data_IF_427345098397
#
_entry.id   IF_427345098397
#
_cell.length_a   1.000
_cell.length_b   1.000
_cell.length_c   1.000
_cell.angle_alpha   90.00
_cell.angle_beta   90.00
_cell.angle_gamma   90.00
#
_symmetry.space_group_name_H-M   'P 1'
#
loop_
_entity.id
_entity.type
_entity.pdbx_description
1 polymer ?
#
# COMPACT_ATOMS: atom_id res chain seq x y z
N UNK A 1 0.26 -40.86 13.79
CA UNK A 1 -0.38 -39.83 14.34
C UNK A 1 0.21 -38.77 14.79
N UNK A 2 1.90 -38.51 13.73
CA UNK A 2 3.02 -37.70 14.39
C UNK A 2 3.16 -36.77 12.69
N UNK A 3 2.62 -36.77 12.13
CA UNK A 3 2.88 -35.73 11.41
C UNK A 3 1.35 -34.85 10.66
N UNK A 4 1.39 -33.60 11.07
CA UNK A 4 0.35 -33.30 10.79
C UNK A 4 0.96 -31.58 10.42
N UNK A 5 1.35 -31.34 9.51
CA UNK A 5 1.78 -30.28 9.35
C UNK A 5 0.45 -29.30 9.11
N UNK A 6 0.23 -27.88 9.60
CA UNK A 6 -0.87 -26.97 8.87
C UNK A 6 -1.27 -26.96 7.75
N UNK A 7 -2.33 -27.27 7.01
CA UNK A 7 -2.99 -27.29 5.71
C UNK A 7 -2.52 -26.19 4.62
N UNK A 8 -1.00 -25.75 4.52
CA UNK A 8 -0.74 -24.86 3.54
C UNK A 8 0.37 -25.30 3.40
N UNK A 9 1.80 -25.56 3.98
CA UNK A 9 2.66 -26.38 3.52
C UNK A 9 3.10 -27.38 3.02
N UNK A 10 3.82 -27.52 1.86
CA UNK A 10 4.05 -28.81 0.90
C UNK A 10 4.88 -29.45 1.59
N UNK A 11 4.87 -30.70 2.40
CA UNK A 11 6.24 -31.34 2.70
C UNK A 11 6.39 -32.35 1.70
N UNK A 12 7.50 -32.49 1.13
CA UNK A 12 8.15 -33.47 0.64
C UNK A 12 9.55 -33.99 1.37
N UNK A 13 9.11 -35.36 1.25
CA UNK A 13 10.29 -36.67 1.85
C UNK A 13 11.10 -36.94 0.34
N UNK A 14 12.05 -37.55 0.81
CA UNK A 14 12.82 -38.91 -0.14
C UNK A 14 13.55 -39.76 0.58
N UNK A 15 13.30 -41.00 0.23
CA UNK A 15 14.29 -42.00 0.96
C UNK A 15 15.34 -42.89 -0.03
N UNK A 16 16.59 -42.38 0.22
CA UNK A 16 17.51 -43.30 -0.80
C UNK A 16 17.80 -44.86 -0.35
N UNK A 17 18.77 -45.62 -0.82
CA UNK A 17 19.37 -46.81 -0.19
C UNK A 17 20.91 -46.24 -0.30
N UNK A 18 21.69 -47.29 0.41
CA UNK A 18 23.23 -47.08 0.81
C UNK A 18 24.08 -47.07 -0.81
N UNK A 19 23.83 -47.58 -2.03
CA UNK A 19 23.47 -46.80 -3.21
C UNK A 19 23.17 -45.67 -4.36
N UNK A 20 22.33 -44.89 -3.47
CA UNK A 20 21.67 -43.82 -4.23
C UNK A 20 20.79 -44.04 -4.74
N UNK A 21 20.26 -45.04 -5.00
CA UNK A 21 18.54 -45.52 -5.58
C UNK A 21 17.59 -45.16 -4.91
N UNK A 22 16.76 -44.45 -5.51
CA UNK A 22 15.37 -43.72 -4.73
C UNK A 22 14.64 -45.24 -4.36
N UNK A 23 14.38 -44.89 -3.46
CA UNK A 23 13.63 -46.26 -2.44
C UNK A 23 12.11 -45.59 -2.45
N UNK A 24 11.87 -44.45 -1.97
CA UNK A 24 10.47 -43.86 -2.27
C UNK A 24 10.76 -42.14 -2.19
N UNK A 25 9.47 -41.32 -2.40
CA UNK A 25 9.56 -40.00 -2.22
C UNK A 25 9.87 -39.31 -3.26
N UNK A 26 10.29 -38.44 -3.56
CA UNK A 26 10.56 -37.34 -4.77
C UNK A 26 11.68 -37.34 -5.15
N UNK A 27 12.45 -37.67 -6.49
CA UNK A 27 13.75 -37.74 -6.97
C UNK A 27 14.58 -36.94 -7.36
N UNK A 28 13.85 -35.35 -7.36
CA UNK A 28 14.40 -34.05 -7.51
C UNK A 28 15.11 -33.43 -6.51
N UNK A 29 15.38 -34.17 -5.33
CA UNK A 29 16.57 -33.66 -4.23
C UNK A 29 17.51 -33.46 -4.32
N UNK A 30 18.81 -32.48 -4.29
CA UNK A 30 20.07 -32.31 -4.33
C UNK A 30 20.59 -33.10 -3.48
N UNK A 31 21.37 -33.97 -3.58
CA UNK A 31 22.11 -35.22 -2.68
C UNK A 31 22.96 -33.92 -1.35
N UNK A 32 22.78 -34.53 -0.10
CA UNK A 32 23.93 -33.79 0.78
C UNK A 32 25.00 -33.71 0.28
N UNK A 33 25.65 -33.01 0.46
CA UNK A 33 27.55 -32.95 -0.09
C UNK A 33 28.20 -33.91 0.91
N UNK A 34 28.99 -34.49 -0.15
CA UNK A 34 29.87 -35.44 0.62
C UNK A 34 31.05 -35.18 1.70
N UNK A 35 31.28 -34.14 2.12
CA UNK A 35 32.27 -33.72 3.15
C UNK A 35 31.99 -34.50 4.55
N UNK A 36 30.78 -34.46 4.91
CA UNK A 36 30.02 -34.88 6.42
C UNK A 36 30.32 -36.89 6.51
N UNK A 37 30.86 -37.16 7.49
CA UNK A 37 30.62 -38.47 7.79
C UNK A 37 29.37 -38.89 8.44
N UNK A 38 28.61 -39.87 7.66
CA UNK A 38 27.29 -40.02 8.29
C UNK A 38 27.12 -40.59 9.64
N UNK A 39 26.46 -40.26 10.67
CA UNK A 39 26.43 -40.35 11.98
C UNK A 39 24.81 -40.95 12.16
N UNK A 40 24.55 -42.48 12.04
CA UNK A 40 23.02 -42.39 12.16
C UNK A 40 22.32 -42.28 13.38
N UNK A 41 21.01 -41.76 12.47
CA UNK A 41 19.96 -41.34 13.77
C UNK A 41 20.27 -39.75 14.18
N UNK A 42 21.76 -39.26 13.77
CA UNK A 42 21.42 -37.41 14.02
C UNK A 42 20.66 -37.03 12.86
N UNK A 43 19.76 -36.23 13.04
CA UNK A 43 18.98 -34.77 12.22
C UNK A 43 20.42 -34.24 12.30
N UNK A 44 19.99 -33.28 10.73
CA UNK A 44 21.20 -32.14 10.66
C UNK A 44 19.92 -31.63 9.43
N UNK A 45 20.18 -30.26 9.48
CA UNK A 45 19.36 -29.16 8.97
C UNK A 45 20.08 -28.15 7.63
N UNK A 46 19.42 -28.26 6.92
CA UNK A 46 20.40 -27.33 5.83
C UNK A 46 19.36 -26.73 4.96
N UNK A 47 19.65 -25.62 4.11
CA UNK A 47 18.93 -24.46 3.33
C UNK A 47 19.03 -25.63 2.45
N UNK A 48 18.13 -25.30 1.21
CA UNK A 48 17.95 -25.92 -0.30
C UNK A 48 17.00 -25.12 -1.13
N UNK A 49 16.94 -25.45 -2.67
CA UNK A 49 16.07 -24.61 -3.29
C UNK A 49 15.62 -26.07 -3.93
N UNK A 50 14.29 -26.57 -3.78
CA UNK A 50 13.49 -27.54 -4.80
C UNK A 50 12.59 -26.73 -5.90
N UNK A 51 12.37 -27.20 -7.05
CA UNK A 51 11.90 -26.64 -8.03
C UNK A 51 11.63 -25.04 -7.94
N UNK A 52 12.37 -24.26 -7.67
CA UNK A 52 12.60 -22.67 -7.25
C UNK A 52 12.02 -22.38 -6.38
N UNK A 53 11.52 -23.07 -5.05
CA UNK A 53 11.17 -22.41 -4.01
C UNK A 53 12.15 -22.41 -2.79
N UNK A 54 12.53 -21.71 -2.09
CA UNK A 54 13.23 -21.91 -1.16
C UNK A 54 13.00 -23.03 -0.17
N UNK A 55 13.66 -23.93 0.45
CA UNK A 55 13.24 -24.77 1.37
C UNK A 55 13.66 -25.52 2.35
N UNK A 56 13.70 -25.39 3.68
CA UNK A 56 14.54 -26.15 4.83
C UNK A 56 14.33 -27.24 4.68
N UNK A 57 15.26 -28.25 4.26
CA UNK A 57 15.47 -29.59 4.23
C UNK A 57 16.52 -30.41 5.59
N UNK A 58 15.58 -31.34 6.48
CA UNK A 58 16.06 -31.80 7.09
C UNK A 58 16.57 -33.15 6.91
N UNK A 59 17.46 -33.55 7.01
CA UNK A 59 18.33 -35.06 6.80
C UNK A 59 19.19 -35.89 7.73
N UNK A 60 18.44 -36.98 8.04
CA UNK A 60 19.11 -38.18 8.61
C UNK A 60 19.75 -39.38 7.89
N UNK A 61 20.53 -40.41 8.73
CA UNK A 61 20.95 -41.25 8.68
C UNK A 61 20.58 -42.36 9.06
N UNK A 62 19.56 -43.41 8.74
CA UNK A 62 19.48 -44.53 9.42
C UNK A 62 19.89 -45.85 9.33
N UNK A 63 20.20 -46.40 10.24
CA UNK A 63 20.83 -47.64 10.08
C UNK A 63 19.11 -48.84 10.08
N UNK A 64 19.85 -49.59 8.87
CA UNK A 64 18.61 -51.02 8.83
C UNK A 64 18.61 -52.15 9.77
N UNK A 65 17.87 -52.70 10.43
CA UNK A 65 18.11 -53.79 11.06
C UNK A 65 19.03 -53.72 12.15
N UNK A 66 19.53 -52.33 12.71
CA UNK A 66 20.66 -52.27 14.12
C UNK A 66 22.19 -52.30 12.70
N UNK A 67 22.04 -52.75 11.58
CA UNK A 67 23.46 -52.82 11.41
C UNK A 67 24.13 -51.14 11.23
N UNK A 68 25.40 -50.85 11.16
CA UNK A 68 25.68 -49.60 11.44
C UNK A 68 26.53 -49.38 9.94
N UNK A 69 26.65 -50.69 8.80
CA UNK A 69 26.80 -50.51 7.73
C UNK A 69 25.69 -50.54 6.67
N UNK A 70 25.08 -50.61 6.99
CA UNK A 70 23.96 -50.40 6.24
C UNK A 70 22.85 -49.03 6.48
N UNK A 71 23.39 -48.15 6.04
CA UNK A 71 22.98 -46.87 6.26
C UNK A 71 21.82 -46.22 5.17
N UNK A 72 20.34 -45.84 5.21
CA UNK A 72 19.01 -45.73 4.37
C UNK A 72 19.29 -43.76 4.51
N UNK A 73 19.24 -43.04 3.67
CA UNK A 73 19.02 -41.67 3.89
C UNK A 73 17.41 -41.04 3.80
N UNK A 74 17.40 -40.30 4.98
CA UNK A 74 15.94 -39.79 4.73
C UNK A 74 16.11 -38.46 4.77
N UNK A 75 15.50 -37.56 3.43
CA UNK A 75 15.45 -36.60 3.55
C UNK A 75 13.69 -36.01 3.80
N UNK A 76 13.18 -34.82 4.52
CA UNK A 76 11.78 -34.11 4.46
C UNK A 76 12.42 -32.73 4.81
N UNK A 77 11.56 -32.09 3.53
CA UNK A 77 11.57 -30.81 3.34
C UNK A 77 10.22 -30.07 3.59
N UNK A 78 10.83 -28.76 4.03
CA UNK A 78 9.39 -27.79 4.26
C UNK A 78 9.65 -26.82 3.63
N UNK A 79 8.56 -26.32 3.23
CA UNK A 79 8.76 -24.95 2.08
C UNK A 79 8.58 -24.10 3.35
N UNK A 80 9.91 -22.77 2.95
CA UNK A 80 10.04 -21.73 3.95
C UNK A 80 8.62 -20.83 3.74
N UNK A 81 7.48 -21.10 4.46
CA UNK A 81 6.50 -19.70 4.22
C UNK A 81 6.52 -18.60 4.22
N UNK A 82 6.44 -17.98 3.19
CA UNK A 82 7.01 -16.16 3.05
C UNK A 82 5.27 -15.92 3.37
N UNK A 83 5.16 -15.78 5.04
CA UNK A 83 4.86 -14.99 5.55
C UNK A 83 5.14 -13.40 5.74
N UNK A 84 5.46 -12.75 4.80
CA UNK A 84 5.60 -11.66 4.59
C UNK A 84 4.27 -11.12 4.65
N UNK A 85 3.53 -11.19 5.68
CA UNK A 85 2.56 -10.20 6.39
C UNK A 85 1.98 -9.87 7.42
N UNK A 86 3.47 -9.85 8.06
CA UNK A 86 3.42 -9.33 9.17
C UNK A 86 4.97 -8.08 9.39
N UNK A 87 5.29 -7.73 8.65
CA UNK A 87 6.00 -6.48 8.87
C UNK A 87 5.68 -5.05 8.10
N UNK A 88 4.92 -5.10 7.08
CA UNK A 88 4.14 -3.94 6.62
C UNK A 88 2.84 -3.13 7.20
N UNK A 89 2.02 -4.26 8.28
CA UNK A 89 1.33 -3.15 9.19
C UNK A 89 1.91 -2.71 10.34
N UNK A 90 3.48 -3.22 10.39
CA UNK A 90 4.62 -2.42 11.51
C UNK A 90 4.81 -0.91 10.82
N UNK A 91 5.21 -0.96 9.50
CA UNK A 91 5.64 0.33 9.16
C UNK A 91 4.49 0.86 9.17
N UNK A 92 2.86 0.59 8.41
CA UNK A 92 2.19 1.21 8.64
C UNK A 92 1.24 2.21 9.79
N UNK A 93 1.85 1.39 10.88
CA UNK A 93 1.60 2.12 12.26
C UNK A 93 2.54 3.46 12.95
N UNK A 94 3.47 3.13 12.10
CA UNK A 94 4.82 4.28 12.59
C UNK A 94 4.85 5.29 12.01
N UNK A 95 4.53 5.51 10.34
CA UNK A 95 4.19 6.39 9.42
C UNK A 95 3.68 7.35 9.60
N UNK A 96 2.16 6.63 10.09
CA UNK A 96 0.94 7.54 10.06
C UNK A 96 1.41 8.34 11.14
N UNK A 97 1.68 8.44 12.55
CA UNK A 97 1.98 9.58 13.43
C UNK A 97 2.80 10.29 13.58
N UNK A 98 3.92 9.71 12.92
CA UNK A 98 5.33 10.87 12.19
C UNK A 98 4.50 11.86 11.41
N UNK A 99 3.71 12.18 10.24
CA UNK A 99 3.00 12.94 9.31
C UNK A 99 2.01 13.52 9.64
N UNK A 100 1.76 13.38 10.77
CA UNK A 100 0.95 14.10 12.12
C UNK A 100 1.69 14.71 13.14
N UNK A 101 2.29 14.63 13.57
CA UNK A 101 2.94 15.77 14.23
C UNK A 101 3.88 16.40 13.67
N UNK A 102 4.25 16.17 12.50
CA UNK A 102 5.29 17.27 12.08
C UNK A 102 4.75 18.99 11.61
N UNK A 103 3.22 18.69 11.09
CA UNK A 103 2.76 19.62 10.59
C UNK A 103 1.88 20.37 11.58
N UNK A 104 1.65 19.52 13.00
CA UNK A 104 0.94 19.86 14.15
C UNK A 104 2.23 20.68 14.77
N UNK A 105 3.35 20.36 14.57
CA UNK A 105 4.78 21.13 15.11
C UNK A 105 4.82 22.20 14.71
N UNK A 106 4.50 22.37 13.78
CA UNK A 106 4.95 23.63 12.42
C UNK A 106 3.54 24.53 12.70
N UNK A 107 2.48 24.02 12.76
CA UNK A 107 1.41 24.44 13.39
C UNK A 107 1.69 25.42 15.13
N UNK A 108 1.58 24.44 15.86
CA UNK A 108 2.17 24.86 17.04
C UNK A 108 3.18 26.07 16.99
N UNK A 109 4.46 26.24 16.18
CA UNK A 109 4.98 27.07 16.13
C UNK A 109 5.10 28.25 15.12
N UNK A 110 4.12 27.94 14.13
CA UNK A 110 3.13 29.17 13.12
C UNK A 110 2.18 30.00 13.61
N UNK A 111 1.38 29.85 14.20
CA UNK A 111 0.13 30.50 14.22
C UNK A 111 0.58 32.26 15.37
N UNK A 112 1.41 32.81 14.95
CA UNK A 112 1.43 33.91 15.13
C UNK A 112 0.84 34.86 13.73
N UNK A 113 -0.20 35.28 14.18
CA UNK A 113 -1.01 36.63 13.06
C UNK A 113 0.10 37.56 12.56
N UNK A 114 0.45 38.10 11.92
CA UNK A 114 0.62 38.86 10.94
C UNK A 114 -0.14 40.06 10.45
N UNK A 115 -1.56 39.81 10.69
CA UNK A 115 -2.76 40.80 10.05
C UNK A 115 -3.85 40.35 10.56
N UNK A 116 -4.54 41.69 10.38
CA UNK A 116 -6.24 41.34 10.50
C UNK A 116 -7.42 41.11 9.68
N UNK A 117 -6.57 40.59 8.25
CA UNK A 117 -7.21 40.03 7.08
C UNK A 117 -6.45 39.10 6.91
N UNK A 118 -6.06 37.99 7.98
CA UNK A 118 -5.14 36.65 7.97
C UNK A 118 -5.98 35.70 8.46
N UNK A 119 -5.89 34.41 7.97
CA UNK A 119 -6.57 33.11 8.33
C UNK A 119 -6.07 31.91 7.69
N UNK A 120 -6.78 30.35 8.63
CA UNK A 120 -5.91 29.77 7.89
C UNK A 120 -6.75 28.86 8.84
N UNK A 121 -6.53 27.17 8.25
CA UNK A 121 -6.85 26.04 8.72
C UNK A 121 -5.81 24.64 8.85
N UNK A 122 -5.46 24.36 9.59
CA UNK A 122 -5.16 22.63 9.62
C UNK A 122 -6.24 22.09 9.85
N UNK A 123 -6.26 20.72 9.04
CA UNK A 123 -7.70 20.07 9.55
C UNK A 123 -7.02 18.27 8.79
N UNK A 124 -7.92 17.97 9.43
CA UNK A 124 -8.14 16.36 9.01
C UNK A 124 -9.14 15.93 7.83
N UNK A 125 -9.22 15.56 6.91
CA UNK A 125 -10.00 15.20 5.98
C UNK A 125 -10.67 13.70 6.17
N UNK A 126 -12.22 13.27 5.71
CA UNK A 126 -12.23 11.85 5.32
C UNK A 126 -13.28 12.09 4.43
N UNK A 127 -13.38 11.34 3.02
CA UNK A 127 -14.55 11.09 2.55
C UNK A 127 -14.35 10.74 1.39
N UNK A 128 -15.81 10.21 0.18
CA UNK A 128 -15.55 9.28 -0.68
C UNK A 128 -15.12 10.32 -1.75
N UNK A 129 -14.69 8.90 -2.55
CA UNK A 129 -14.01 9.68 -3.73
C UNK A 129 -14.90 8.50 -5.11
N UNK A 130 -15.02 9.23 -6.26
CA UNK A 130 -15.35 8.26 -7.52
C UNK A 130 -13.99 8.03 -8.08
N UNK A 131 -13.37 7.00 -7.91
CA UNK A 131 -12.30 6.37 -9.26
C UNK A 131 -12.90 5.95 -10.85
N UNK A 132 -11.99 6.50 -11.58
CA UNK A 132 -12.13 5.60 -12.94
C UNK A 132 -11.33 4.47 -12.95
N UNK A 133 -11.81 3.23 -12.25
CA UNK A 133 -11.23 1.82 -12.59
C UNK A 133 -11.32 1.28 -13.86
N UNK A 134 -12.16 1.84 -15.01
CA UNK A 134 -12.93 0.93 -16.05
C UNK A 134 -11.69 0.11 -16.88
N UNK A 135 -10.97 0.70 -17.21
CA UNK A 135 -9.57 0.24 -17.96
C UNK A 135 -9.24 -1.08 -17.34
N UNK A 136 -8.82 -0.79 -15.98
CA UNK A 136 -8.09 -1.77 -15.12
C UNK A 136 -9.25 -2.84 -15.10
N UNK A 137 -10.10 -2.74 -14.79
CA UNK A 137 -11.04 -3.55 -14.52
C UNK A 137 -11.39 -4.78 -15.67
N UNK A 138 -11.53 -3.59 -16.90
CA UNK A 138 -11.39 -4.59 -18.15
C UNK A 138 -10.48 -6.24 -18.41
N UNK A 139 -8.93 -5.32 -18.06
CA UNK A 139 -7.74 -6.30 -17.78
C UNK A 139 -8.42 -7.36 -16.90
N UNK A 140 -8.59 -6.99 -15.79
CA UNK A 140 -8.45 -7.91 -15.09
C UNK A 140 -9.14 -8.98 -14.84
N UNK A 141 -10.70 -8.94 -14.87
CA UNK A 141 -12.00 -9.65 -15.06
C UNK A 141 -11.69 -10.58 -16.29
N UNK A 142 -10.74 -10.26 -17.69
CA UNK A 142 -10.23 -11.32 -18.54
C UNK A 142 -9.41 -12.52 -17.96
N UNK A 143 -8.66 -12.29 -16.79
CA UNK A 143 -8.09 -12.85 -16.36
C UNK A 143 -8.78 -13.91 -14.28
N UNK A 144 -10.34 -13.55 -14.57
CA UNK A 144 -10.83 -14.11 -13.58
C UNK A 144 -11.11 -13.33 -12.25
N UNK A 145 -10.09 -12.18 -12.30
CA UNK A 145 -10.73 -11.08 -11.26
C UNK A 145 -12.17 -10.68 -11.11
N UNK A 146 -12.43 -10.32 -9.75
CA UNK A 146 -13.62 -9.57 -9.47
C UNK A 146 -13.36 -8.11 -9.77
N UNK A 147 -14.06 -7.29 -10.31
CA UNK A 147 -13.53 -5.72 -10.78
C UNK A 147 -13.55 -5.41 -9.12
N UNK A 148 -12.67 -3.88 -9.21
CA UNK A 148 -12.96 -2.93 -8.10
C UNK A 148 -13.85 -1.71 -7.98
N UNK A 149 -14.36 -1.67 -6.87
CA UNK A 149 -15.71 -0.73 -6.87
C UNK A 149 -14.92 0.52 -7.58
N UNK A 150 -15.90 1.64 -8.21
CA UNK A 150 -15.85 2.88 -8.87
C UNK A 150 -15.54 3.75 -7.63
N UNK A 151 -16.34 3.73 -6.15
CA UNK A 151 -16.34 4.43 -5.30
C UNK A 151 -15.18 3.49 -3.99
N UNK A 152 -14.27 4.32 -3.70
CA UNK A 152 -14.01 4.23 -2.45
C UNK A 152 -13.76 5.34 -1.00
N UNK A 153 -13.46 5.26 -0.43
CA UNK A 153 -13.36 6.30 0.67
C UNK A 153 -11.67 6.71 1.15
N UNK A 154 -11.61 7.75 1.34
CA UNK A 154 -10.09 8.21 1.50
C UNK A 154 -10.00 8.89 2.98
N UNK A 155 -8.75 9.26 3.56
CA UNK A 155 -8.63 10.57 4.55
C UNK A 155 -7.36 11.13 4.18
N UNK A 156 -6.82 12.04 5.14
CA UNK A 156 -6.39 13.11 4.63
C UNK A 156 -5.61 13.70 5.58
N UNK A 157 -4.79 14.43 5.65
CA UNK A 157 -4.77 16.10 6.58
C UNK A 157 -3.79 16.82 5.54
N UNK A 158 -4.12 18.29 5.97
CA UNK A 158 -3.59 19.31 5.42
C UNK A 158 -3.81 20.73 5.85
N UNK A 159 -3.61 21.57 5.42
CA UNK A 159 -3.72 22.63 5.68
C UNK A 159 -3.63 24.22 4.58
N UNK A 160 -4.53 25.23 4.90
CA UNK A 160 -3.71 26.51 4.24
C UNK A 160 -3.89 27.42 5.36
N UNK A 161 -3.22 28.41 4.54
CA UNK A 161 -3.46 29.72 4.99
C UNK A 161 -3.99 30.96 3.84
N UNK A 162 -4.78 31.74 4.79
CA UNK A 162 -5.45 33.04 4.05
C UNK A 162 -5.12 34.56 4.26
N UNK A 163 -4.47 34.98 2.99
CA UNK A 163 -3.91 36.04 3.57
C UNK A 163 -4.65 37.21 2.12
N UNK A 164 -5.05 37.79 3.14
CA UNK A 164 -6.29 38.99 2.66
C UNK A 164 -7.59 37.99 1.85
N UNK A 165 -7.28 37.91 0.66
CA UNK A 165 -8.21 36.73 0.19
C UNK A 165 -7.44 35.43 -0.13
N UNK A 166 -6.29 35.41 -0.80
CA UNK A 166 -5.47 34.43 -1.46
C UNK A 166 -5.60 33.27 -0.60
N UNK A 167 -6.12 32.16 -0.98
CA UNK A 167 -5.81 30.96 0.06
C UNK A 167 -4.53 30.24 -0.73
N UNK A 168 -3.68 29.84 0.19
CA UNK A 168 -2.64 28.80 0.07
C UNK A 168 -2.36 27.47 1.29
N UNK A 169 -2.45 26.32 0.20
CA UNK A 169 -2.38 25.02 1.26
C UNK A 169 -1.20 23.92 0.67
N UNK A 170 -1.39 22.70 1.13
CA UNK A 170 -1.25 21.97 1.09
C UNK A 170 -1.54 20.61 1.67
N UNK A 171 -2.02 19.71 1.02
CA UNK A 171 -3.00 18.85 1.24
C UNK A 171 -1.89 17.37 0.77
N UNK A 172 -2.55 15.95 1.77
CA UNK A 172 -1.94 14.68 1.13
C UNK A 172 -3.44 14.53 1.50
N UNK A 173 -3.43 13.25 0.84
CA UNK A 173 -4.81 12.09 0.77
C UNK A 173 -4.08 10.76 0.74
N UNK A 174 -5.04 9.78 1.15
CA UNK A 174 -4.62 8.40 1.32
C UNK A 174 -5.83 7.63 0.79
N UNK A 175 -6.18 6.86 -0.25
CA UNK A 175 -7.62 6.14 -0.68
C UNK A 175 -7.38 4.57 0.27
N UNK A 176 -8.61 4.21 1.00
CA UNK A 176 -8.43 2.86 1.61
C UNK A 176 -8.55 2.07 0.38
N UNK A 177 -7.66 0.92 0.50
CA UNK A 177 -7.58 -0.04 -0.28
C UNK A 177 -8.52 -1.08 -0.53
N UNK A 178 -8.97 -1.28 -1.68
CA UNK A 178 -9.94 -2.18 -2.03
C UNK A 178 -8.81 -3.73 -2.64
N UNK A 179 -9.84 -4.19 -1.96
CA UNK A 179 -9.44 -5.88 -2.39
C UNK A 179 -10.47 -6.87 -3.30
N UNK A 180 -9.83 -7.59 -4.30
CA UNK A 180 -10.25 -8.35 -5.04
C UNK A 180 -9.42 -9.65 -4.93
N UNK A 181 -10.46 -10.60 -5.24
CA UNK A 181 -10.19 -12.26 -5.13
C UNK A 181 -10.32 -12.91 -6.36
N UNK A 182 -9.98 -13.95 -6.45
CA UNK A 182 -10.19 -14.37 -7.53
C UNK A 182 -9.44 -16.23 -6.69
N UNK A 183 -10.57 -17.47 -6.39
CA UNK A 183 -10.36 -18.65 -6.34
C UNK A 183 -9.09 -18.74 -5.10
N UNK A 184 -7.59 -18.36 -5.59
CA UNK A 184 -6.64 -18.39 -4.53
C UNK A 184 -5.57 -17.81 -4.24
N UNK A 185 -6.13 -16.38 -5.22
CA UNK A 185 -4.90 -15.21 -6.06
C UNK A 185 -5.53 -13.63 -5.07
N UNK A 186 -5.19 -12.89 -5.01
CA UNK A 186 -5.64 -11.54 -4.41
C UNK A 186 -4.74 -10.50 -4.87
N UNK A 187 -5.86 -9.68 -5.24
CA UNK A 187 -5.29 -8.24 -5.70
C UNK A 187 -5.61 -6.98 -5.21
N UNK A 188 -4.70 -6.32 -5.07
CA UNK A 188 -4.60 -4.88 -3.69
C UNK A 188 -4.88 -3.84 -4.80
N UNK A 189 -5.88 -2.62 -4.51
CA UNK A 189 -5.63 -1.43 -5.14
C UNK A 189 -5.70 -0.39 -3.75
N UNK A 190 -4.39 0.45 -3.95
CA UNK A 190 -4.47 1.40 -2.68
C UNK A 190 -3.98 2.74 -3.61
N UNK A 191 -4.08 3.97 -3.23
CA UNK A 191 -3.81 5.33 -3.82
C UNK A 191 -3.26 6.25 -2.63
N UNK A 192 -2.55 6.95 -3.28
CA UNK A 192 -2.50 8.10 -2.30
C UNK A 192 -1.97 8.94 -3.37
N UNK A 193 -2.46 10.38 -3.22
CA UNK A 193 -1.84 12.17 -3.29
C UNK A 193 -1.38 13.04 -2.71
N UNK A 194 -0.51 13.92 -3.27
CA UNK A 194 -0.27 15.45 -2.22
C UNK A 194 -0.42 16.49 -3.44
N UNK A 195 -1.19 17.65 -2.90
CA UNK A 195 -1.24 18.88 -3.59
C UNK A 195 -1.02 20.06 -3.03
N UNK A 196 -0.53 20.83 -3.83
CA UNK A 196 -0.58 22.79 -3.52
C UNK A 196 -1.84 22.81 -3.97
N UNK A 197 -2.78 23.72 -2.96
CA UNK A 197 -3.82 24.53 -3.60
C UNK A 197 -3.10 25.81 -3.53
N UNK A 198 -4.30 26.35 -4.55
CA UNK A 198 -4.38 27.84 -4.75
C UNK A 198 -5.74 28.37 -4.40
N UNK A 199 -6.10 29.21 -3.82
CA UNK A 199 -8.02 29.39 -3.50
C UNK A 199 -8.04 31.00 -3.35
N UNK A 200 -9.30 31.29 -3.83
CA UNK A 200 -9.44 32.49 -3.33
C UNK A 200 -11.07 32.88 -1.99
N UNK A 201 -11.45 33.58 -1.00
CA UNK A 201 -11.82 33.47 -0.61
C UNK A 201 -12.91 34.32 -0.94
N UNK A 202 -14.06 33.86 -1.74
CA UNK A 202 -14.71 34.53 -2.30
C UNK A 202 -15.71 35.13 -1.38
N UNK A 203 -16.46 34.53 -0.35
CA UNK A 203 -17.10 34.52 0.77
C UNK A 203 -15.95 34.33 2.09
N UNK A 204 -15.80 35.29 2.74
CA UNK A 204 -15.11 35.47 4.09
C UNK A 204 -15.70 36.32 5.29
N UNK A 205 -16.23 35.66 6.11
CA UNK A 205 -16.72 36.24 7.41
C UNK A 205 -16.15 35.37 8.53
N UNK A 206 -16.05 35.94 9.77
CA UNK A 206 -15.01 35.19 11.05
C UNK A 206 -15.34 33.83 10.91
N UNK A 207 -16.89 33.42 10.86
CA UNK A 207 -16.91 32.24 11.29
C UNK A 207 -17.52 31.00 9.65
N UNK A 208 -17.61 32.12 8.49
CA UNK A 208 -17.87 31.36 7.20
C UNK A 208 -17.22 31.23 6.32
N UNK A 209 -16.23 30.92 5.72
CA UNK A 209 -15.63 30.93 4.44
C UNK A 209 -16.55 30.29 3.16
N UNK A 210 -16.42 30.43 1.89
CA UNK A 210 -16.55 29.80 1.06
C UNK A 210 -15.60 30.14 -0.24
N UNK A 211 -14.49 29.25 -0.41
CA UNK A 211 -13.44 29.40 -1.73
C UNK A 211 -13.42 28.39 -2.83
N UNK A 212 -13.45 28.87 -3.94
CA UNK A 212 -12.87 28.16 -4.71
C UNK A 212 -11.44 28.10 -4.86
N UNK A 213 -10.89 26.63 -5.49
CA UNK A 213 -9.76 26.43 -5.64
C UNK A 213 -9.18 25.32 -6.71
N UNK A 214 -7.89 25.85 -7.03
CA UNK A 214 -7.37 25.13 -7.85
C UNK A 214 -6.13 24.33 -7.08
N UNK A 215 -5.90 22.90 -7.60
CA UNK A 215 -4.73 22.38 -6.86
C UNK A 215 -4.15 21.38 -8.32
N UNK A 216 -2.26 21.71 -8.20
CA UNK A 216 -1.70 21.30 -8.91
C UNK A 216 -0.99 20.03 -7.86
N UNK A 217 -0.47 18.70 -8.03
CA UNK A 217 -0.04 17.93 -7.55
C UNK A 217 0.66 16.39 -8.56
N UNK A 218 0.62 15.83 -7.25
CA UNK A 218 1.35 14.37 -8.03
C UNK A 218 0.65 12.89 -7.23
N UNK A 219 -0.19 11.91 -7.63
CA UNK A 219 -0.82 10.81 -7.10
C UNK A 219 -0.09 9.69 -7.75
N UNK A 220 -0.76 8.20 -6.58
CA UNK A 220 0.20 6.95 -6.82
C UNK A 220 -0.82 6.46 -6.95
N UNK A 221 -1.03 5.21 -7.62
CA UNK A 221 -1.74 3.89 -7.39
C UNK A 221 -0.99 2.63 -7.35
N UNK A 222 -1.15 2.56 -6.00
CA UNK A 222 -0.14 1.10 -6.19
C UNK A 222 -1.24 -0.43 -6.21
N UNK A 223 -1.16 -1.25 -6.98
CA UNK A 223 -1.23 -2.75 -6.94
C UNK A 223 -0.34 -3.58 -6.46
N UNK A 224 -0.85 -4.22 -6.08
CA UNK A 224 -0.30 -5.53 -5.41
C UNK A 224 -0.98 -7.03 -5.35
N UNK A 225 -0.16 -7.98 -6.21
CA UNK A 225 -0.82 -9.00 -6.15
C UNK A 225 -0.15 -10.18 -5.39
N UNK A 226 -0.55 -11.35 -5.43
CA UNK A 226 0.21 -12.81 -5.04
C UNK A 226 0.57 -13.32 -5.91
N UNK A 227 0.26 -12.52 -7.55
CA UNK A 227 0.76 -13.40 -8.93
C UNK A 227 1.48 -11.80 -9.31
N UNK A 228 2.42 -12.66 -10.61
CA UNK A 228 2.74 -11.81 -11.34
C UNK A 228 2.25 -10.65 -12.33
N UNK A 229 1.94 -9.33 -12.05
CA UNK A 229 1.09 -8.54 -12.70
C UNK A 229 1.29 -8.42 -14.00
N UNK A 230 3.10 -8.84 -14.77
CA UNK A 230 3.27 -8.27 -16.10
C UNK A 230 2.21 -9.06 -17.20
N UNK A 231 1.54 -10.16 -16.68
CA UNK A 231 1.17 -10.98 -18.11
C UNK A 231 -0.07 -10.35 -17.64
N UNK A 232 -0.58 -9.78 -16.31
CA UNK A 232 -2.15 -9.66 -15.85
C UNK A 232 -2.12 -8.13 -16.67
N UNK A 233 -1.59 -7.11 -16.65
CA UNK A 233 -1.65 -6.13 -16.82
C UNK A 233 -1.03 -5.48 -18.37
N UNK A 234 -0.56 -6.70 -19.23
CA UNK A 234 0.09 -6.21 -20.28
C UNK A 234 1.37 -5.21 -20.05
N UNK A 235 2.04 -5.41 -19.42
CA UNK A 235 2.95 -4.56 -18.93
C UNK A 235 4.88 -5.48 -19.21
N UNK A 236 5.66 -4.99 -19.81
CA UNK A 236 6.57 -5.39 -19.63
C UNK A 236 7.98 -4.05 -19.38
N UNK A 237 8.83 -4.85 -18.55
CA UNK A 237 10.23 -4.48 -17.79
C UNK A 237 11.42 -5.10 -18.63
N UNK A 238 12.50 -4.50 -19.36
CA UNK A 238 13.90 -5.04 -20.02
C UNK A 238 13.69 -6.72 -19.40
N UNK A 239 13.75 -7.04 -18.34
CA UNK A 239 14.29 -8.39 -18.04
C UNK A 239 12.75 -9.21 -17.50
N UNK A 240 12.90 -10.13 -17.80
CA UNK A 240 11.43 -11.04 -17.57
C UNK A 240 10.86 -11.54 -15.94
N UNK A 241 11.44 -10.20 -15.44
CA UNK A 241 11.05 -10.46 -13.82
C UNK A 241 9.38 -10.67 -13.36
N UNK A 242 9.29 -10.93 -12.64
CA UNK A 242 7.61 -10.89 -12.14
C UNK A 242 7.47 -10.21 -11.03
N UNK A 243 7.03 -9.17 -11.58
CA UNK A 243 6.29 -7.79 -11.36
C UNK A 243 5.28 -8.16 -9.92
N UNK A 244 5.18 -8.04 -8.89
CA UNK A 244 3.76 -8.62 -7.67
C UNK A 244 3.77 -7.28 -7.49
N UNK A 245 4.39 -6.25 -7.25
CA UNK A 245 3.95 -4.25 -7.46
C UNK A 245 4.00 -4.03 -8.62
N UNK A 246 3.18 -2.87 -8.57
CA UNK A 246 3.24 -1.56 -9.34
C UNK A 246 2.59 -0.55 -9.07
N UNK A 247 3.04 0.32 -9.42
CA UNK A 247 3.12 1.55 -9.11
C UNK A 247 2.48 2.63 -10.11
N UNK A 248 1.48 3.22 -10.10
CA UNK A 248 0.88 3.98 -11.48
C UNK A 248 0.90 5.25 -11.33
N UNK A 249 1.72 6.04 -11.72
CA UNK A 249 2.14 7.43 -10.81
C UNK A 249 1.23 8.66 -12.09
N UNK A 250 0.91 9.84 -11.82
CA UNK A 250 0.05 10.92 -12.42
C UNK A 250 0.19 12.09 -11.92
N UNK A 251 0.62 13.14 -12.41
CA UNK A 251 0.05 14.46 -12.34
C UNK A 251 -1.09 14.68 -12.35
N UNK A 252 -1.33 15.41 -11.22
CA UNK A 252 -2.95 16.11 -10.86
C UNK A 252 -3.25 17.30 -10.80
N UNK A 253 -4.34 17.38 -11.52
CA UNK A 253 -4.68 19.08 -11.56
C UNK A 253 -6.09 18.60 -10.81
N UNK A 254 -6.47 19.31 -9.48
CA UNK A 254 -7.66 19.10 -8.44
C UNK A 254 -8.54 20.75 -9.06
N UNK A 255 -9.93 20.74 -9.52
CA UNK A 255 -10.81 21.45 -8.79
C UNK A 255 -11.72 21.68 -8.43
N UNK A 256 -12.18 22.46 -7.48
CA UNK A 256 -12.90 22.31 -6.22
C UNK A 256 -13.12 23.51 -5.23
N UNK A 257 -14.32 23.62 -4.52
CA UNK A 257 -15.09 24.33 -3.91
C UNK A 257 -15.28 23.98 -2.29
N UNK A 258 -15.13 25.03 -1.25
CA UNK A 258 -14.64 24.79 -0.34
C UNK A 258 -15.76 25.86 0.81
N UNK A 259 -15.87 24.66 1.39
CA UNK A 259 -16.56 25.90 2.61
C UNK A 259 -16.58 25.54 4.20
N UNK A 260 -15.67 26.41 4.92
CA UNK A 260 -15.49 26.22 6.03
C UNK A 260 -16.63 27.07 7.37
N UNK A 261 -16.44 26.55 8.28
CA UNK A 261 -17.48 26.84 9.19
C UNK A 261 -16.43 26.95 10.67
N UNK A 262 -16.08 27.68 11.28
CA UNK A 262 -15.34 28.15 12.94
C UNK A 262 -16.58 28.46 13.66
N UNK A 263 -16.20 27.65 14.94
CA UNK A 263 -16.79 27.84 16.10
C UNK A 263 -16.03 29.01 17.00
N UNK A 264 -16.18 30.25 17.61
CA UNK A 264 -15.49 31.01 18.20
C UNK A 264 -15.05 30.11 19.59
N UNK A 265 -14.57 30.59 20.14
CA UNK A 265 -13.90 30.02 21.44
C UNK A 265 -14.36 30.89 22.65
N UNK A 266 -14.56 31.83 22.11
CA UNK A 266 -14.79 33.07 23.01
C UNK A 266 -16.04 33.76 22.31
N UNK A 267 -17.51 33.60 23.04
CA UNK A 267 -18.43 34.47 23.30
C UNK A 267 -18.62 35.91 22.97
N UNK A 268 -17.47 36.68 23.85
CA UNK A 268 -17.42 38.02 23.96
C UNK A 268 -17.12 38.58 23.01
N UNK A 269 -16.12 38.07 22.00
CA UNK A 269 -15.37 38.43 20.82
C UNK A 269 -15.81 38.00 18.96
N UNK A 270 -17.07 38.56 19.27
CA UNK A 270 -17.69 37.65 17.64
C UNK A 270 -16.66 37.48 16.07
N UNK A 271 -15.80 38.99 16.23
CA UNK A 271 -14.86 39.31 15.13
C UNK A 271 -13.84 38.15 15.33
N UNK A 272 -13.47 37.69 16.26
CA UNK A 272 -12.11 37.16 16.65
C UNK A 272 -12.70 35.54 16.33
N UNK A 273 -13.27 35.03 15.26
CA UNK A 273 -13.44 33.60 15.49
C UNK A 273 -12.26 32.57 14.94
N UNK A 274 -11.66 32.62 16.38
CA UNK A 274 -10.88 31.29 16.21
C UNK A 274 -11.38 30.31 16.84
N UNK A 275 -10.86 29.03 16.42
CA UNK A 275 -11.56 27.73 17.35
C UNK A 275 -11.56 26.70 16.27
N UNK A 276 -12.42 25.25 16.95
CA UNK A 276 -12.71 24.19 16.01
C UNK A 276 -13.60 24.49 15.08
N UNK A 277 -12.88 24.03 13.73
CA UNK A 277 -13.79 24.33 12.65
C UNK A 277 -13.71 23.02 11.84
N UNK A 278 -15.28 23.17 10.99
CA UNK A 278 -15.46 22.38 10.02
C UNK A 278 -15.48 23.00 8.89
N UNK A 279 -15.26 22.10 7.60
CA UNK A 279 -15.67 21.91 6.39
C UNK A 279 -15.69 21.17 5.46
N UNK A 280 -16.10 21.88 4.91
CA UNK A 280 -16.98 20.51 3.10
C UNK A 280 -16.17 20.96 1.96
N UNK A 281 -15.58 19.92 1.45
CA UNK A 281 -14.90 20.16 0.05
C UNK A 281 -15.54 19.34 -0.83
N UNK A 282 -16.16 19.40 -1.76
CA UNK A 282 -16.51 18.61 -3.12
C UNK A 282 -15.39 19.16 -4.41
N UNK A 283 -15.19 18.51 -5.27
CA UNK A 283 -14.51 18.79 -6.39
C UNK A 283 -14.11 17.51 -6.99
N UNK A 284 -12.83 17.79 -8.30
CA UNK A 284 -12.92 16.82 -9.69
C UNK A 284 -11.42 17.03 -9.37
N UNK A 285 -10.71 15.26 -9.57
CA UNK A 285 -9.32 15.38 -9.75
C UNK A 285 -9.21 14.99 -10.83
N UNK A 286 -8.32 16.18 -12.31
CA UNK A 286 -7.98 15.32 -13.58
C UNK A 286 -6.50 14.57 -13.30
N UNK A 287 -6.28 13.37 -13.82
CA UNK A 287 -5.30 12.76 -14.09
C UNK A 287 -4.40 13.52 -15.79
N UNK A 288 -3.58 14.40 -15.65
CA UNK A 288 -2.68 14.47 -16.78
C UNK A 288 -1.81 14.29 -16.95
N UNK A 289 -2.05 13.94 -18.81
CA UNK A 289 -1.02 12.82 -19.40
C UNK A 289 -1.28 11.40 -19.58
N UNK A 290 -0.33 10.59 -19.65
CA UNK A 290 -0.41 9.28 -19.69
C UNK A 290 0.05 8.49 -18.00
N UNK A 291 -0.44 7.49 -17.64
CA UNK A 291 -0.41 7.18 -16.78
C UNK A 291 1.23 6.65 -16.59
N UNK A 292 2.04 6.98 -15.73
CA UNK A 292 3.32 5.89 -15.81
C UNK A 292 3.96 5.16 -15.28
N UNK A 293 3.81 4.24 -14.97
CA UNK A 293 4.09 2.63 -14.54
C UNK A 293 5.37 2.22 -13.86
N UNK A 294 5.38 2.21 -12.97
CA UNK A 294 6.88 1.30 -12.35
C UNK A 294 7.01 0.03 -11.55
N UNK A 295 7.72 -0.68 -11.50
CA UNK A 295 7.75 -1.52 -10.93
C UNK A 295 9.10 -2.24 -9.75
N UNK A 296 9.24 -2.75 -9.13
CA UNK A 296 10.77 -2.80 -8.37
C UNK A 296 11.74 -1.53 -8.39
N UNK A 297 10.99 -0.27 -8.34
CA UNK A 297 11.91 1.10 -8.31
C UNK A 297 11.85 1.53 -10.11
N UNK A 298 11.56 0.79 -10.63
CA UNK A 298 11.83 0.72 -12.34
C UNK A 298 10.56 1.34 -13.26
N UNK A 299 11.15 2.09 -14.18
CA UNK A 299 9.91 2.01 -15.39
C UNK A 299 9.62 1.15 -15.80
N UNK A 300 8.28 1.05 -16.26
CA UNK A 300 7.11 0.00 -16.81
C UNK A 300 6.84 -0.05 -17.96
N UNK A 301 6.58 -0.23 -19.32
CA UNK A 301 5.66 0.21 -20.43
C UNK A 301 4.88 -0.69 -20.48
N UNK A 302 3.62 -0.08 -20.84
CA UNK A 302 2.14 -0.30 -20.93
C UNK A 302 1.25 0.09 -19.77
N UNK A 303 0.02 -0.77 -19.87
CA UNK A 303 -0.22 -0.85 -18.39
C UNK A 303 -1.86 -0.13 -18.52
N UNK A 304 -2.71 -0.37 -18.26
CA UNK A 304 -3.95 0.31 -18.34
C UNK A 304 -4.37 1.67 -17.49
N UNK A 305 -4.90 2.57 -18.49
CA UNK A 305 -5.05 3.61 -17.15
C UNK A 305 -5.17 3.90 -16.17
N UNK A 306 -5.10 4.17 -15.00
CA UNK A 306 -5.39 4.23 -13.84
C UNK A 306 -4.69 5.42 -13.05
N UNK A 307 -5.84 6.00 -12.26
CA UNK A 307 -4.95 7.21 -11.41
C UNK A 307 -6.22 7.37 -10.49
N UNK A 308 -5.95 8.11 -9.16
CA UNK A 308 -6.80 8.74 -8.60
C UNK A 308 -7.89 9.73 -8.89
N UNK A 309 -7.94 9.62 -9.79
CA UNK A 309 -8.58 11.20 -10.56
C UNK A 309 -10.19 10.61 -10.32
N UNK A 310 -11.15 11.93 -10.51
CA UNK A 310 -12.19 11.75 -10.39
C UNK A 310 -13.24 12.50 -9.41
N UNK A 311 -14.49 12.41 -9.05
CA UNK A 311 -15.29 13.42 -8.19
C UNK A 311 -15.10 12.46 -6.66
N UNK A 312 -14.96 14.10 -5.69
CA UNK A 312 -14.84 13.62 -4.50
C UNK A 312 -15.43 14.69 -3.59
N UNK A 313 -15.87 14.16 -2.20
CA UNK A 313 -16.71 14.77 -1.92
C UNK A 313 -16.20 14.53 -0.27
N UNK A 314 -15.61 15.67 0.39
CA UNK A 314 -15.19 15.29 1.99
C UNK A 314 -15.31 16.32 2.79
N UNK A 315 -15.68 15.82 4.28
CA UNK A 315 -15.34 16.46 5.65
C UNK A 315 -13.89 16.51 5.75
N UNK A 316 -13.95 17.89 6.64
CA UNK A 316 -12.44 18.21 7.15
C UNK A 316 -13.09 18.56 8.64
N UNK A 317 -11.79 18.20 9.68
CA UNK A 317 -12.47 18.76 10.85
C UNK A 317 -10.96 19.16 11.36
N UNK A 318 -10.75 20.63 11.86
CA UNK A 318 -9.68 20.93 12.84
C UNK A 318 -10.10 21.71 13.46
N UNK A 319 -8.86 23.21 12.95
CA UNK A 319 -8.77 24.35 14.05
C UNK A 319 -7.85 25.17 13.17
N UNK A 320 -8.66 26.39 12.82
CA UNK A 320 -8.38 27.53 12.11
C UNK A 320 -9.21 28.71 12.46
N UNK A 321 -9.28 30.14 11.95
CA UNK A 321 -9.83 30.77 12.05
C UNK A 321 -9.15 32.04 10.55
N UNK A 322 -10.10 32.95 11.14
CA UNK A 322 -10.10 34.09 10.15
C UNK A 322 -10.30 35.07 10.53
N UNK A 323 -9.39 36.41 10.91
CA UNK A 323 -9.72 37.93 11.58
C UNK A 323 -9.54 38.56 10.25
#
# INVERSE_FOLDING_TARGET
DLLRADDSDLVYYQVLDPRGELISGEGDFPLPQDNETPEPGRVMLRDDIVRGDEVRVAYAWLSRNQDPKRLVLMQVAETKGKRSTLATEIIKGVMVPQFVILPLAVLLAGTAPASADDGGMLYYSVGGHLLDTSALNSQIQTAGYKGFDNWTWGQGAGFYGIFKRVLVGLEFQSLFGQLSQSAEESLRLDGSYGMLQLGYAAVATPRFQVYPYIGLGYGAMNLRSSQALNSLLAVSQGSNQNLNALTAGNWLLDLGLGTTLTLPMSPDNPGDARGPSAALRAGWLFALGQTQWSGNDLPVKGGPALSPGGFYLRLMIGFGGYQ
#
